data_IF_965659207333
#
_entry.id   IF_965659207333
#
_cell.length_a   1.000
_cell.length_b   1.000
_cell.length_c   1.000
_cell.angle_alpha   90.00
_cell.angle_beta   90.00
_cell.angle_gamma   90.00
#
_symmetry.space_group_name_H-M   'P 1'
#
loop_
_entity.id
_entity.type
_entity.pdbx_description
1 polymer ?
#
# COMPACT_ATOMS: atom_id res chain seq x y z
N UNK A 1 -34.16 14.74 12.88
CA UNK A 1 -32.35 15.11 12.04
C UNK A 1 -32.52 14.45 11.40
N UNK A 2 -32.06 15.07 10.83
CA UNK A 2 -32.09 14.79 9.01
C UNK A 2 -30.65 14.77 8.90
N UNK A 3 -30.34 13.45 8.15
CA UNK A 3 -28.87 13.22 7.40
C UNK A 3 -28.59 13.76 5.86
N UNK A 4 -27.77 14.68 6.27
CA UNK A 4 -27.56 15.08 4.91
C UNK A 4 -26.21 13.83 4.23
N UNK A 5 -26.93 13.60 2.65
CA UNK A 5 -26.63 13.07 2.15
C UNK A 5 -24.93 13.36 1.32
N UNK A 6 -24.04 12.67 1.76
CA UNK A 6 -23.01 13.28 0.96
C UNK A 6 -22.66 12.79 -0.92
N UNK A 7 -23.12 13.79 -1.48
CA UNK A 7 -22.94 13.95 -2.81
C UNK A 7 -21.71 12.93 -3.65
N UNK A 8 -21.58 12.52 -4.46
CA UNK A 8 -20.81 11.59 -5.57
C UNK A 8 -20.31 12.23 -6.22
N UNK A 9 -19.05 12.52 -5.96
CA UNK A 9 -18.10 13.25 -6.67
C UNK A 9 -17.52 11.96 -7.90
N UNK A 10 -17.79 12.08 -9.03
CA UNK A 10 -17.13 11.26 -10.06
C UNK A 10 -15.49 11.47 -10.01
N UNK A 11 -14.67 10.60 -9.90
CA UNK A 11 -13.54 10.74 -10.27
C UNK A 11 -12.89 10.73 -11.48
N UNK A 12 -12.50 11.82 -11.76
CA UNK A 12 -11.62 11.48 -13.34
C UNK A 12 -10.67 11.24 -13.41
N UNK A 13 -10.26 10.17 -14.27
CA UNK A 13 -8.39 10.17 -14.02
C UNK A 13 -7.47 10.96 -14.28
N UNK A 14 -7.35 12.09 -14.08
CA UNK A 14 -6.42 13.11 -14.62
C UNK A 14 -5.93 13.54 -12.69
N UNK A 15 -4.69 13.31 -13.34
CA UNK A 15 -3.15 13.73 -12.63
C UNK A 15 -3.75 14.00 -11.27
N UNK A 16 -2.75 12.80 -10.37
CA UNK A 16 -2.22 13.44 -9.05
C UNK A 16 -1.95 14.71 -8.55
N UNK A 17 -1.73 15.98 -9.69
CA UNK A 17 -1.39 16.91 -9.15
C UNK A 17 -2.63 18.08 -8.45
N UNK A 18 -3.65 17.53 -9.17
CA UNK A 18 -5.25 18.41 -8.97
C UNK A 18 -5.47 17.76 -7.53
N UNK A 19 -4.98 17.23 -7.06
CA UNK A 19 -5.76 16.43 -5.19
C UNK A 19 -5.00 17.07 -4.16
N UNK A 20 -3.37 17.33 -4.41
CA UNK A 20 -2.78 18.21 -3.69
C UNK A 20 -3.07 19.48 -3.00
N UNK A 21 -4.21 19.94 -3.93
CA UNK A 21 -4.82 21.38 -3.61
C UNK A 21 -5.44 21.37 -2.35
N UNK A 22 -5.81 20.63 -1.75
CA UNK A 22 -6.98 20.38 -0.17
C UNK A 22 -6.19 20.12 0.69
N UNK A 23 -5.11 21.06 0.84
CA UNK A 23 -4.44 21.16 2.53
C UNK A 23 -5.03 22.97 2.68
N UNK A 24 -5.93 22.80 3.40
CA UNK A 24 -6.68 24.00 4.07
C UNK A 24 -5.64 24.97 4.86
N UNK A 25 -4.63 25.70 4.39
CA UNK A 25 -3.24 26.18 4.67
C UNK A 25 -3.46 27.06 6.20
N UNK A 26 -2.91 27.19 7.43
CA UNK A 26 -2.69 27.82 8.11
C UNK A 26 -0.94 29.02 6.84
N UNK A 27 -1.78 29.88 6.34
CA UNK A 27 -0.54 30.85 5.74
C UNK A 27 0.91 31.09 6.01
N UNK A 28 1.24 30.63 6.87
CA UNK A 28 2.74 30.51 7.16
C UNK A 28 3.58 29.31 7.12
N UNK A 29 3.49 28.02 6.69
CA UNK A 29 3.69 26.86 6.43
C UNK A 29 4.56 26.55 5.02
N UNK A 30 5.66 27.09 5.40
CA UNK A 30 6.77 26.33 4.63
C UNK A 30 6.86 25.58 3.22
N UNK A 31 6.49 26.34 2.42
CA UNK A 31 6.93 26.49 0.41
C UNK A 31 7.82 25.50 0.46
N UNK A 32 9.22 25.20 1.66
CA UNK A 32 10.30 24.16 1.51
C UNK A 32 9.94 22.58 2.45
N UNK A 33 8.73 22.67 2.84
CA UNK A 33 7.88 21.40 3.27
C UNK A 33 6.80 20.43 2.71
N UNK A 34 6.18 21.43 1.76
CA UNK A 34 5.37 20.90 0.89
C UNK A 34 6.56 20.64 -0.54
N UNK A 35 6.91 21.49 -0.64
CA UNK A 35 8.62 20.94 -1.89
C UNK A 35 9.04 19.64 -1.80
N UNK A 36 9.28 19.47 -0.39
CA UNK A 36 10.17 18.25 -0.19
C UNK A 36 9.34 17.08 -0.07
N UNK A 37 8.27 17.57 0.20
CA UNK A 37 6.80 16.02 0.19
C UNK A 37 6.86 15.91 -1.67
N UNK A 38 6.61 16.45 -2.52
CA UNK A 38 6.25 16.62 -3.84
C UNK A 38 7.32 15.96 -4.25
N UNK A 39 8.90 16.21 -3.75
CA UNK A 39 10.03 15.53 -4.13
C UNK A 39 9.45 14.07 -3.77
N UNK A 40 9.18 13.82 -2.88
CA UNK A 40 9.85 12.42 -2.03
C UNK A 40 8.59 11.60 -2.78
N UNK A 41 7.43 12.19 -2.90
CA UNK A 41 6.15 11.48 -4.08
C UNK A 41 6.86 11.39 -5.15
N UNK A 42 7.06 12.03 -6.40
CA UNK A 42 8.16 11.67 -7.34
C UNK A 42 8.87 10.51 -6.84
N UNK A 43 10.39 10.95 -6.23
CA UNK A 43 10.55 9.50 -5.78
C UNK A 43 9.88 8.20 -6.09
N UNK A 44 9.37 7.93 -4.88
CA UNK A 44 8.52 6.74 -4.75
C UNK A 44 7.78 6.17 -5.76
N UNK A 45 7.12 7.23 -6.75
CA UNK A 45 6.38 6.73 -7.92
C UNK A 45 7.15 6.69 -8.98
N UNK A 46 8.41 6.82 -9.42
CA UNK A 46 9.28 7.06 -10.12
C UNK A 46 10.00 5.91 -9.86
N UNK A 47 10.01 5.18 -8.59
CA UNK A 47 11.31 4.08 -8.13
C UNK A 47 10.64 2.86 -8.67
N UNK A 48 11.31 1.94 -9.24
CA UNK A 48 11.44 0.12 -9.53
C UNK A 48 10.14 -0.17 -8.39
N UNK A 49 10.67 -0.13 -7.79
CA UNK A 49 9.45 -1.20 -6.86
C UNK A 49 7.84 -1.00 -7.37
N UNK A 50 7.64 0.40 -7.53
CA UNK A 50 6.56 1.12 -7.94
C UNK A 50 6.04 0.55 -9.29
N UNK A 51 7.02 0.98 -10.50
CA UNK A 51 6.97 0.40 -11.24
C UNK A 51 7.96 -0.67 -12.14
N UNK A 52 7.39 -1.45 -11.05
CA UNK A 52 8.18 -3.20 -11.53
C UNK A 52 8.08 -3.90 -12.43
N UNK A 53 9.11 -3.84 -13.30
CA UNK A 53 8.84 -4.69 -14.84
C UNK A 53 7.56 -6.09 -14.71
N UNK A 54 7.64 -6.95 -13.39
CA UNK A 54 6.39 -8.02 -13.70
C UNK A 54 5.77 -7.54 -13.40
N UNK A 55 4.92 -6.67 -12.30
CA UNK A 55 3.83 -5.22 -12.26
C UNK A 55 3.28 -5.14 -13.41
N UNK A 56 4.13 -4.19 -14.08
CA UNK A 56 4.02 -3.47 -15.58
C UNK A 56 3.11 -4.79 -16.75
N UNK A 57 3.75 -5.86 -16.64
CA UNK A 57 3.85 -6.43 -17.58
C UNK A 57 2.53 -7.86 -17.02
N UNK A 58 2.41 -7.97 -15.96
CA UNK A 58 0.83 -8.21 -15.30
C UNK A 58 -0.36 -7.31 -15.63
N UNK A 59 -0.09 -5.83 -15.88
CA UNK A 59 -0.83 -4.78 -16.05
C UNK A 59 -1.43 -4.77 -17.91
N UNK A 60 -0.56 -5.19 -18.37
CA UNK A 60 -0.56 -5.36 -20.01
C UNK A 60 -1.30 -6.56 -20.19
N UNK A 61 -0.84 -7.72 -19.81
CA UNK A 61 -1.55 -9.24 -20.11
C UNK A 61 -1.91 -10.51 -19.96
N UNK A 62 -2.10 -9.73 -18.05
CA UNK A 62 -2.65 -10.93 -16.79
C UNK A 62 -1.68 -11.91 -16.47
N UNK A 63 -1.88 -12.80 -16.10
CA UNK A 63 -0.97 -14.06 -15.66
C UNK A 63 -1.98 -15.66 -16.51
N UNK A 64 -1.43 -16.76 -16.69
CA UNK A 64 -2.04 -17.75 -16.73
C UNK A 64 -2.40 -18.29 -15.15
N UNK A 65 -3.22 -19.20 -14.96
CA UNK A 65 -3.99 -19.50 -13.70
C UNK A 65 -3.28 -20.16 -12.63
N UNK A 66 -2.04 -20.88 -13.27
CA UNK A 66 -0.94 -21.23 -12.20
C UNK A 66 -0.04 -20.22 -11.67
N UNK A 67 0.19 -19.05 -12.00
CA UNK A 67 1.20 -17.89 -11.57
C UNK A 67 0.47 -16.72 -11.04
N UNK A 68 -0.85 -17.14 -11.69
CA UNK A 68 -2.09 -16.04 -10.93
C UNK A 68 -2.23 -16.67 -9.51
N UNK A 69 -2.44 -17.35 -9.19
CA UNK A 69 -2.57 -18.32 -8.18
C UNK A 69 -1.00 -18.09 -6.89
N UNK A 70 0.19 -18.08 -7.43
CA UNK A 70 1.15 -17.74 -6.65
C UNK A 70 1.34 -16.33 -6.43
N UNK A 71 0.87 -15.14 -7.47
CA UNK A 71 1.06 -13.93 -7.20
C UNK A 71 -0.66 -13.78 -6.13
N UNK A 72 -1.25 -14.32 -6.56
CA UNK A 72 -2.34 -13.76 -5.25
C UNK A 72 -1.75 -13.99 -3.76
N UNK A 73 -1.86 -15.79 -3.58
CA UNK A 73 -1.16 -16.18 -2.41
C UNK A 73 0.11 -15.35 -1.54
N UNK A 74 0.68 -14.63 -2.31
CA UNK A 74 1.95 -13.99 -1.73
C UNK A 74 1.44 -12.62 -1.73
N UNK A 75 0.18 -12.30 -2.01
CA UNK A 75 -0.35 -11.05 -1.94
C UNK A 75 -1.33 -10.61 -0.68
N UNK A 76 -2.00 -12.11 -0.42
CA UNK A 76 -2.66 -12.18 0.91
C UNK A 76 -1.10 -12.17 2.08
N UNK A 77 -0.42 -13.25 2.25
CA UNK A 77 0.85 -13.40 3.00
C UNK A 77 1.76 -11.52 3.57
N UNK A 78 1.26 -10.75 1.95
CA UNK A 78 1.70 -9.14 2.41
C UNK A 78 0.73 -8.42 3.26
N UNK A 79 -0.20 -8.35 2.91
CA UNK A 79 -1.07 -7.19 3.66
C UNK A 79 -1.86 -7.95 4.19
N UNK A 80 -2.13 -9.38 4.90
CA UNK A 80 -2.87 -9.63 5.81
C UNK A 80 -2.42 -8.96 7.52
N UNK A 81 -1.25 -8.97 7.25
CA UNK A 81 -0.48 -8.42 8.54
C UNK A 81 -0.44 -6.89 8.92
N UNK A 82 -1.01 -6.13 7.84
CA UNK A 82 -0.86 -4.95 7.70
C UNK A 82 -0.99 -3.96 8.78
N UNK A 83 -2.50 -3.88 8.99
CA UNK A 83 -2.85 -3.26 10.09
C UNK A 83 -2.36 -3.61 11.58
N UNK A 84 -1.70 -4.65 11.55
CA UNK A 84 -0.79 -5.31 12.84
C UNK A 84 0.39 -4.51 13.04
N UNK A 85 0.84 -4.29 12.15
CA UNK A 85 2.42 -3.62 11.91
C UNK A 85 2.08 -2.39 11.91
N UNK A 86 1.62 -1.20 10.97
CA UNK A 86 1.06 -0.10 10.97
C UNK A 86 0.68 0.35 12.83
N UNK A 87 -0.28 -0.15 13.32
CA UNK A 87 -0.36 -0.24 14.66
C UNK A 87 1.04 -0.46 15.92
N UNK A 88 1.90 -1.12 15.21
CA UNK A 88 2.90 -0.81 15.96
C UNK A 88 3.74 0.60 16.12
N UNK A 89 3.62 1.46 15.14
CA UNK A 89 4.11 2.47 15.08
C UNK A 89 3.37 3.38 16.51
N UNK A 90 2.61 3.22 17.21
CA UNK A 90 1.70 3.44 18.45
C UNK A 90 2.55 3.26 19.65
N UNK A 91 3.64 2.50 19.77
CA UNK A 91 4.46 1.89 20.55
C UNK A 91 5.62 2.68 20.76
N UNK A 92 6.78 3.35 19.55
CA UNK A 92 7.25 4.28 19.61
C UNK A 92 7.27 5.73 19.41
N UNK A 93 5.85 6.46 19.53
CA UNK A 93 5.15 7.41 19.75
C UNK A 93 4.36 8.22 21.08
N UNK A 94 4.05 9.29 21.38
CA UNK A 94 3.03 9.52 22.30
C UNK A 94 2.12 10.86 21.51
N UNK A 95 2.86 11.27 20.35
CA UNK A 95 2.14 11.88 19.45
C UNK A 95 0.38 11.91 19.16
N UNK A 96 -0.45 12.24 19.70
CA UNK A 96 -1.86 11.88 19.26
C UNK A 96 -2.28 12.30 18.02
N UNK A 97 -1.92 13.09 17.37
CA UNK A 97 -2.29 13.59 16.22
C UNK A 97 -1.93 12.08 15.22
N UNK A 98 0.01 11.68 15.37
CA UNK A 98 -0.28 10.13 14.42
C UNK A 98 -1.30 9.49 14.98
N UNK A 99 -1.06 8.87 16.41
CA UNK A 99 -1.95 7.78 16.78
C UNK A 99 -3.11 7.55 16.45
N UNK A 100 -3.94 8.80 16.04
CA UNK A 100 -5.61 9.02 15.42
C UNK A 100 -5.18 8.75 13.64
N UNK A 101 -4.48 9.53 13.04
CA UNK A 101 -4.15 8.86 11.63
C UNK A 101 -3.93 7.29 11.64
N UNK A 102 -3.05 6.48 12.64
CA UNK A 102 -3.22 5.13 12.69
C UNK A 102 -4.25 4.30 13.14
N UNK A 103 -5.23 5.01 14.11
CA UNK A 103 -6.35 4.14 14.55
C UNK A 103 -7.84 4.19 13.51
N UNK A 104 -7.38 5.42 12.11
CA UNK A 104 -7.72 5.55 11.47
C UNK A 104 -7.53 4.42 10.63
N UNK A 105 -6.64 4.33 10.30
CA UNK A 105 -6.25 3.22 9.11
C UNK A 105 -6.22 2.01 9.62
N UNK A 106 -5.81 1.83 10.82
CA UNK A 106 -6.16 0.12 10.98
C UNK A 106 -7.97 0.03 11.10
N UNK A 107 -8.49 0.97 11.79
CA UNK A 107 -9.86 0.67 11.84
C UNK A 107 -10.37 0.47 10.32
N UNK A 108 -9.98 0.75 9.22
CA UNK A 108 -10.53 0.86 7.83
C UNK A 108 -9.45 -0.47 7.47
N UNK A 109 -8.70 -1.11 7.53
CA UNK A 109 -8.07 -1.86 7.12
C UNK A 109 -9.10 -3.07 8.05
N UNK A 110 -9.58 -3.45 9.09
CA UNK A 110 -10.12 -3.69 9.73
C UNK A 110 -11.95 -4.36 9.60
N UNK A 111 -12.39 -2.99 8.98
CA UNK A 111 -13.55 -2.87 8.69
C UNK A 111 -14.21 -2.77 9.86
N UNK A 112 -15.72 -2.89 9.75
CA UNK A 112 -16.30 -2.73 10.35
C UNK A 112 -17.39 -4.58 10.23
N UNK A 113 -17.37 -5.25 9.34
CA UNK A 113 -17.95 -6.72 9.43
C UNK A 113 -16.79 -7.45 9.08
N UNK A 114 -16.12 -7.37 8.25
CA UNK A 114 -15.08 -7.70 7.56
C UNK A 114 -13.87 -7.11 7.67
N UNK A 115 -12.95 -7.56 7.81
CA UNK A 115 -11.65 -6.73 7.65
C UNK A 115 -10.87 -6.72 5.73
N UNK A 116 -10.56 -6.13 5.22
CA UNK A 116 -9.80 -5.78 3.76
C UNK A 116 -9.17 -7.29 3.90
N UNK A 117 -8.61 -8.53 4.39
CA UNK A 117 -7.81 -9.65 4.20
C UNK A 117 -8.96 -10.51 4.66
N UNK A 118 -9.87 -10.56 4.80
CA UNK A 118 -11.31 -11.33 4.88
C UNK A 118 -12.16 -11.45 2.85
N UNK A 119 -12.14 -10.01 2.79
CA UNK A 119 -12.58 -9.66 1.35
C UNK A 119 -11.52 -10.14 0.57
N UNK A 120 -10.64 -10.02 0.46
CA UNK A 120 -9.35 -11.12 -0.52
C UNK A 120 -9.49 -12.57 -0.32
N UNK A 121 -9.56 -12.78 0.99
CA UNK A 121 -9.50 -14.33 1.29
C UNK A 121 -11.19 -14.79 0.12
N UNK A 122 -11.63 -14.31 0.58
CA UNK A 122 -13.10 -14.20 -0.09
C UNK A 122 -13.15 -14.22 -1.93
N UNK A 123 -11.97 -13.47 -2.31
CA UNK A 123 -11.77 -13.24 -3.50
C UNK A 123 -11.04 -14.57 -3.79
N UNK A 124 -9.98 -14.98 -3.29
CA UNK A 124 -9.19 -16.05 -3.36
C UNK A 124 -10.02 -17.44 -3.50
N UNK A 125 -10.69 -17.79 -2.89
CA UNK A 125 -12.27 -19.11 -3.06
C UNK A 125 -12.82 -18.61 -4.07
N UNK A 126 -12.83 -17.31 -4.51
CA UNK A 126 -13.93 -17.01 -6.08
C UNK A 126 -12.46 -17.77 -7.16
N UNK A 127 -11.61 -17.67 -6.98
CA UNK A 127 -10.91 -18.25 -8.00
C UNK A 127 -10.02 -19.94 -7.39
N UNK A 128 -11.34 -20.33 -6.78
CA UNK A 128 -11.06 -21.57 -6.86
C UNK A 128 -9.49 -22.20 -6.35
N UNK A 129 -9.14 -21.13 -5.46
CA UNK A 129 -8.01 -21.76 -4.35
C UNK A 129 -8.65 -22.37 -3.18
N UNK A 130 -8.22 -23.48 -3.05
CA UNK A 130 -9.30 -24.08 -1.70
C UNK A 130 -8.72 -23.05 -0.12
N UNK A 131 -9.35 -23.67 0.90
CA UNK A 131 -9.27 -23.52 2.14
C UNK A 131 -8.02 -23.80 2.63
N UNK A 132 -7.47 -24.95 1.94
CA UNK A 132 -6.31 -26.37 2.71
C UNK A 132 -4.94 -25.39 1.91
N UNK A 133 -5.43 -24.98 0.58
CA UNK A 133 -4.19 -24.36 -0.13
C UNK A 133 -3.95 -23.19 0.30
N UNK A 134 -4.75 -22.50 0.51
CA UNK A 134 -4.60 -21.26 1.66
C UNK A 134 -3.97 -21.09 2.64
N UNK A 135 -4.18 -21.84 3.91
CA UNK A 135 -3.87 -22.43 5.15
C UNK A 135 -2.08 -23.04 5.07
N UNK A 136 -1.69 -24.10 3.95
CA UNK A 136 -0.74 -24.56 3.92
C UNK A 136 0.31 -23.83 3.04
N UNK A 137 -0.19 -22.83 2.46
CA UNK A 137 0.99 -21.97 1.60
C UNK A 137 2.16 -21.35 2.68
N UNK A 138 3.41 -21.57 2.50
CA UNK A 138 4.04 -21.39 2.77
C UNK A 138 4.80 -19.93 1.85
N UNK A 139 4.86 -18.68 2.34
CA UNK A 139 5.08 -17.68 1.62
C UNK A 139 6.72 -18.05 0.72
N UNK A 140 7.07 -17.18 0.01
CA UNK A 140 7.94 -16.86 -0.56
C UNK A 140 9.05 -16.21 0.83
N UNK A 141 10.71 -16.40 0.85
CA UNK A 141 11.49 -15.47 1.56
C UNK A 141 11.31 -14.13 1.40
N UNK A 142 11.13 -13.79 -0.08
CA UNK A 142 11.05 -12.47 -0.07
C UNK A 142 9.82 -11.53 0.35
N UNK A 143 8.54 -12.46 0.80
CA UNK A 143 7.59 -11.68 1.22
C UNK A 143 7.59 -12.26 2.91
N UNK A 144 8.30 -13.21 2.86
CA UNK A 144 8.47 -12.97 4.41
C UNK A 144 9.51 -11.88 5.15
N UNK A 145 10.70 -11.55 3.99
CA UNK A 145 11.01 -10.42 4.92
C UNK A 145 10.69 -9.34 4.36
N UNK A 146 10.11 -8.99 3.39
CA UNK A 146 9.28 -7.89 3.26
C UNK A 146 8.13 -7.80 5.19
N UNK A 147 7.29 -8.60 4.93
CA UNK A 147 7.02 -8.71 6.48
C UNK A 147 7.64 -8.78 7.73
N UNK A 148 8.65 -9.08 7.99
CA UNK A 148 9.32 -8.98 8.90
C UNK A 148 9.88 -7.37 8.92
N UNK A 149 10.86 -6.64 7.26
CA UNK A 149 11.58 -5.80 7.51
C UNK A 149 10.08 -4.37 7.87
N UNK A 150 9.37 -4.49 7.19
CA UNK A 150 8.06 -3.62 7.38
C UNK A 150 7.37 -3.69 9.01
N UNK A 151 7.52 -5.03 9.65
CA UNK A 151 7.19 -5.09 11.26
C UNK A 151 8.45 -3.95 12.14
N UNK A 152 9.35 -4.43 11.52
CA UNK A 152 10.88 -3.75 12.20
C UNK A 152 10.87 -2.35 11.97
N UNK A 153 10.80 -1.63 11.17
CA UNK A 153 10.23 -0.51 10.88
C UNK A 153 9.43 0.25 11.37
N UNK A 154 8.08 -0.08 11.38
CA UNK A 154 6.74 0.34 11.99
C UNK A 154 7.22 0.59 13.81
N UNK A 155 7.44 -0.55 14.33
CA UNK A 155 8.21 -0.69 15.60
C UNK A 155 9.33 -0.42 16.44
N UNK A 156 10.44 0.32 15.44
CA UNK A 156 11.88 0.38 15.87
C UNK A 156 12.11 1.97 15.99
N UNK A 157 12.46 2.40 16.69
CA UNK A 157 13.03 4.55 17.04
C UNK A 157 13.53 4.07 15.84
N UNK A 158 14.31 6.00 15.12
CA UNK A 158 12.90 6.51 15.47
C UNK A 158 11.94 6.53 14.23
N UNK A 159 11.10 7.43 15.17
CA UNK A 159 9.78 7.76 14.53
C UNK A 159 10.07 7.99 13.27
N UNK A 160 10.74 8.96 13.03
CA UNK A 160 10.94 9.70 11.11
C UNK A 160 11.31 8.42 10.03
N UNK A 161 11.59 7.26 10.45
CA UNK A 161 11.80 6.56 9.76
C UNK A 161 10.28 5.60 9.91
N UNK A 162 9.69 5.43 10.53
CA UNK A 162 8.46 4.56 10.58
C UNK A 162 7.21 4.94 9.73
N UNK A 163 7.23 6.52 10.03
CA UNK A 163 6.29 7.18 9.33
C UNK A 163 6.71 7.75 7.90
N UNK A 164 8.32 7.51 7.44
CA UNK A 164 8.52 7.33 6.09
C UNK A 164 8.17 6.39 5.51
N UNK A 165 8.38 5.09 6.16
CA UNK A 165 8.32 4.29 5.64
C UNK A 165 6.39 3.22 5.06
N UNK A 166 5.89 4.15 5.89
CA UNK A 166 4.27 4.40 6.07
C UNK A 166 4.02 5.48 4.95
N UNK A 167 4.08 6.67 5.23
CA UNK A 167 4.17 7.34 3.80
C UNK A 167 4.56 6.62 1.92
N UNK A 168 5.90 5.67 2.22
CA UNK A 168 6.31 5.25 0.91
C UNK A 168 5.11 4.29 0.68
N UNK A 169 4.20 3.61 1.74
CA UNK A 169 3.30 2.25 1.54
C UNK A 169 1.94 2.90 0.59
N UNK A 170 1.83 4.28 1.67
CA UNK A 170 0.75 4.62 0.89
C UNK A 170 0.52 5.56 0.07
N UNK A 171 1.88 6.00 -0.53
CA UNK A 171 2.04 6.78 -1.90
C UNK A 171 2.22 5.66 -3.35
N UNK A 172 2.76 4.71 -2.53
CA UNK A 172 2.88 4.08 -3.91
C UNK A 172 1.74 3.15 -4.10
N UNK A 173 0.67 2.38 -3.06
CA UNK A 173 -0.20 1.70 -3.00
C UNK A 173 -1.25 1.79 -4.22
N UNK A 174 -2.31 3.50 -4.75
CA UNK A 174 -2.78 3.65 -5.77
C UNK A 174 -2.29 2.96 -6.15
N UNK A 175 -1.05 3.30 -7.39
CA UNK A 175 -0.12 2.67 -8.19
C UNK A 175 -0.57 1.26 -8.92
N UNK A 176 0.06 0.85 -7.37
CA UNK A 176 0.02 -0.52 -7.70
C UNK A 176 -1.05 -1.50 -7.18
N UNK A 177 -2.36 -0.81 -6.72
CA UNK A 177 -3.46 -1.59 -6.77
C UNK A 177 -4.43 -1.23 -8.19
N UNK A 178 -3.62 -0.01 -8.62
CA UNK A 178 -4.33 -0.04 -10.12
C UNK A 178 -3.72 -1.19 -11.37
N UNK A 179 -2.31 -1.03 -10.99
CA UNK A 179 -1.86 -2.37 -12.05
C UNK A 179 -2.24 -3.49 -11.76
N UNK A 180 -2.74 -4.13 -10.94
CA UNK A 180 -3.33 -5.28 -10.00
C UNK A 180 -4.13 -5.12 -10.97
N UNK A 181 -5.46 -4.14 -10.77
CA UNK A 181 -6.69 -3.81 -10.91
C UNK A 181 -6.36 -4.27 -12.53
N UNK A 182 -5.79 -3.81 -13.16
CA UNK A 182 -6.01 -4.02 -14.70
C UNK A 182 -5.48 -5.24 -15.37
N UNK A 183 -4.53 -6.24 -14.27
CA UNK A 183 -3.83 -7.58 -14.84
C UNK A 183 -5.17 -8.39 -14.55
N UNK A 184 -5.97 -7.76 -14.02
CA UNK A 184 -7.13 -9.54 -13.71
C UNK A 184 -8.17 -9.27 -14.70
N UNK A 185 -8.44 -7.43 -14.71
CA UNK A 185 -9.55 -7.30 -16.31
C UNK A 185 -8.78 -8.27 -17.45
N UNK A 186 -7.14 -8.07 -17.56
CA UNK A 186 -6.49 -9.20 -18.61
C UNK A 186 -6.88 -10.73 -18.42
N UNK A 187 -6.98 -10.97 -17.05
CA UNK A 187 -7.67 -12.38 -16.66
C UNK A 187 -9.13 -12.88 -17.15
N UNK A 188 -9.60 -11.61 -17.60
CA UNK A 188 -10.99 -11.72 -17.44
C UNK A 188 -12.14 -11.80 -16.16
N UNK A 189 -11.62 -11.12 -15.45
CA UNK A 189 -12.34 -10.99 -14.40
C UNK A 189 -13.46 -9.48 -14.45
N UNK A 190 -14.60 -9.97 -14.04
CA UNK A 190 -15.51 -9.10 -14.15
C UNK A 190 -15.50 -8.14 -12.38
N UNK A 191 -16.11 -6.48 -12.79
CA UNK A 191 -16.01 -5.83 -11.65
C UNK A 191 -16.13 -6.31 -10.33
N UNK A 192 -17.85 -7.38 -10.12
CA UNK A 192 -17.98 -7.91 -9.37
C UNK A 192 -16.87 -8.73 -8.47
N UNK A 193 -16.12 -9.37 -8.95
CA UNK A 193 -15.07 -10.37 -8.74
C UNK A 193 -13.76 -9.53 -8.25
N UNK A 194 -13.80 -8.15 -8.98
CA UNK A 194 -12.47 -7.04 -8.10
C UNK A 194 -12.98 -6.74 -7.35
N UNK A 195 -13.52 -6.72 -6.59
CA UNK A 195 -14.13 -5.39 -5.28
C UNK A 195 -13.53 -5.53 -4.44
N UNK A 196 -11.90 -6.21 -4.12
CA UNK A 196 -10.98 -5.87 -3.20
C UNK A 196 -10.39 -4.17 -3.68
N UNK A 197 -10.13 -4.53 -5.10
CA UNK A 197 -9.19 -3.70 -5.57
C UNK A 197 -10.31 -2.41 -6.16
N UNK A 198 -11.40 -2.74 -6.39
CA UNK A 198 -12.07 -0.96 -7.01
C UNK A 198 -11.96 -0.36 -5.51
N UNK A 199 -12.62 -1.41 -4.28
CA UNK A 199 -12.67 -0.81 -3.01
C UNK A 199 -11.39 0.25 -3.20
N UNK A 200 -10.30 -0.46 -2.65
CA UNK A 200 -9.35 0.17 -2.14
C UNK A 200 -8.42 1.46 -3.50
N UNK A 201 -8.88 1.12 -4.85
CA UNK A 201 -8.34 2.40 -5.47
C UNK A 201 -9.31 3.81 -4.98
N UNK A 202 -10.80 3.27 -4.11
CA UNK A 202 -11.47 4.81 -3.78
C UNK A 202 -11.30 4.92 -2.34
N UNK A 203 -10.70 4.32 -1.62
CA UNK A 203 -10.26 4.27 0.31
C UNK A 203 -8.69 5.16 0.28
N UNK A 204 -7.57 4.56 -0.84
CA UNK A 204 -6.10 4.88 -0.68
C UNK A 204 -6.03 6.45 -0.89
N UNK A 205 -6.82 7.53 -1.39
CA UNK A 205 -7.21 8.98 -1.83
C UNK A 205 -6.95 9.23 0.04
N UNK A 206 -8.20 8.84 0.82
CA UNK A 206 -8.07 9.32 2.05
C UNK A 206 -7.04 8.84 3.35
N UNK A 207 -6.79 7.59 3.03
CA UNK A 207 -5.63 7.31 4.03
C UNK A 207 -4.06 8.26 3.88
N UNK A 208 -3.72 8.40 2.51
CA UNK A 208 -2.63 9.22 2.47
C UNK A 208 -2.81 10.83 2.78
N UNK A 209 -4.31 11.33 2.92
CA UNK A 209 -3.80 12.85 3.28
C UNK A 209 -4.17 12.47 4.65
N UNK A 210 -4.58 11.61 5.40
CA UNK A 210 -4.44 11.58 6.96
C UNK A 210 -3.29 11.62 7.32
N UNK A 211 -2.27 10.85 7.15
CA UNK A 211 -0.84 10.62 7.50
C UNK A 211 0.35 12.18 6.91
N UNK A 212 -0.22 12.44 5.16
CA UNK A 212 0.59 13.20 5.18
C UNK A 212 0.19 14.46 5.53
N UNK A 213 -0.88 15.06 6.58
CA UNK A 213 -0.84 16.06 7.52
C UNK A 213 -0.74 15.98 8.63
N UNK A 214 0.16 14.96 9.10
CA UNK A 214 0.52 14.85 10.26
C UNK A 214 1.93 14.67 10.31
N UNK A 215 2.43 14.27 9.42
CA UNK A 215 3.74 13.89 9.34
C UNK A 215 4.96 15.50 9.01
N UNK A 216 4.35 16.25 8.71
CA UNK A 216 4.99 17.31 8.10
C UNK A 216 5.59 18.22 9.34
N UNK A 217 4.69 18.00 10.94
CA UNK A 217 4.64 18.37 12.29
C UNK A 217 6.13 17.36 12.58
N UNK A 218 6.56 16.43 11.94
CA UNK A 218 7.48 15.85 12.75
C UNK A 218 9.23 15.80 11.60
N UNK A 219 9.12 16.95 10.83
CA UNK A 219 9.91 16.95 10.05
C UNK A 219 10.99 18.11 9.71
N UNK A 220 11.10 18.42 10.75
CA UNK A 220 11.29 20.33 11.10
C UNK A 220 13.14 20.63 11.11
N UNK A 221 14.09 19.24 11.04
CA UNK A 221 15.46 19.37 11.17
C UNK A 221 15.62 18.58 9.74
N UNK A 222 16.95 19.18 9.60
CA UNK A 222 17.38 18.42 8.17
C UNK A 222 18.00 16.67 8.49
N UNK A 223 18.33 16.10 10.18
CA UNK A 223 18.02 15.25 10.51
C UNK A 223 16.69 14.29 10.10
N UNK A 224 15.98 14.51 10.32
CA UNK A 224 14.62 14.63 10.49
C UNK A 224 14.21 13.87 9.27
N UNK A 225 14.22 15.06 8.61
CA UNK A 225 13.91 14.52 6.68
C UNK A 225 15.02 13.53 6.02
N UNK A 226 16.43 13.43 6.95
CA UNK A 226 16.95 12.22 6.49
C UNK A 226 16.66 11.23 6.79
N UNK A 227 15.76 10.83 8.13
CA UNK A 227 15.40 9.82 8.35
C UNK A 227 14.61 9.39 7.82
N UNK A 228 13.50 10.36 7.68
CA UNK A 228 12.36 10.06 6.65
C UNK A 228 12.27 9.62 5.54
N UNK A 229 13.72 9.47 4.39
CA UNK A 229 14.06 9.66 3.84
C UNK A 229 14.54 8.28 3.94
N UNK A 230 15.56 7.78 4.87
CA UNK A 230 15.87 6.02 4.87
C UNK A 230 14.75 4.96 5.30
N UNK A 231 13.56 5.40 5.66
CA UNK A 231 11.85 4.65 5.80
C UNK A 231 11.70 4.64 4.52
N UNK A 232 11.41 5.81 3.61
CA UNK A 232 11.01 5.80 2.28
C UNK A 232 11.76 4.40 1.31
N UNK A 233 13.04 5.02 1.68
CA UNK A 233 14.21 3.78 0.64
C UNK A 233 13.93 2.70 1.28
N UNK A 234 14.14 2.55 2.78
CA UNK A 234 14.07 1.00 3.17
C UNK A 234 12.57 0.35 2.53
N UNK A 235 11.57 0.64 2.85
CA UNK A 235 10.37 0.36 2.55
C UNK A 235 10.16 -0.07 0.43
N UNK A 236 10.78 0.59 0.25
CA UNK A 236 10.86 0.75 -1.23
C UNK A 236 11.81 -0.55 -1.32
N UNK A 237 12.97 -0.43 -1.12
CA UNK A 237 13.81 -1.62 -1.30
C UNK A 237 13.25 -3.17 -1.19
N UNK A 238 12.88 -3.11 0.17
CA UNK A 238 11.95 -4.48 0.72
C UNK A 238 11.09 -4.70 -0.46
N UNK A 239 10.04 -3.69 -1.25
CA UNK A 239 8.77 -3.55 -1.78
C UNK A 239 9.34 -4.49 -3.59
N UNK A 240 10.74 -4.24 -4.21
CA UNK A 240 11.00 -4.51 -4.67
C UNK A 240 11.65 -5.57 -5.11
N UNK A 241 12.45 -6.13 -3.76
CA UNK A 241 12.39 -7.81 -3.67
C UNK A 241 11.78 -8.62 -3.53
N UNK A 242 10.40 -7.55 -2.98
CA UNK A 242 9.20 -8.65 -2.78
C UNK A 242 8.87 -9.08 -4.37
N UNK A 243 8.88 -8.42 -5.17
CA UNK A 243 7.81 -8.66 -6.58
C UNK A 243 9.34 -9.04 -7.31
N UNK A 244 10.32 -8.81 -7.30
CA UNK A 244 12.07 -9.78 -7.80
C UNK A 244 11.28 -10.96 -7.45
N UNK A 245 11.15 -11.42 -6.04
CA UNK A 245 10.72 -12.64 -5.46
C UNK A 245 9.89 -13.76 -6.37
N UNK A 246 8.88 -13.11 -6.36
CA UNK A 246 7.24 -13.51 -7.17
C UNK A 246 8.13 -14.05 -8.56
N UNK A 247 8.55 -12.66 -9.55
CA UNK A 247 8.46 -12.97 -10.65
C UNK A 247 9.55 -13.99 -10.65
N UNK A 248 10.51 -14.32 -9.95
CA UNK A 248 11.89 -15.31 -9.96
C UNK A 248 10.62 -16.48 -9.89
N UNK A 249 9.87 -16.60 -8.70
CA UNK A 249 8.78 -18.52 -8.57
C UNK A 249 7.84 -18.13 -9.88
N UNK A 250 7.19 -17.62 -10.60
CA UNK A 250 6.85 -17.39 -11.66
C UNK A 250 7.58 -17.74 -12.53
N UNK A 251 8.37 -17.49 -12.79
CA UNK A 251 9.20 -17.62 -14.46
C UNK A 251 10.23 -19.20 -13.84
N UNK A 252 10.34 -19.45 -13.25
CA UNK A 252 10.87 -20.50 -12.62
C UNK A 252 9.89 -21.80 -12.79
N UNK A 253 8.48 -22.05 -12.72
CA UNK A 253 7.15 -23.13 -12.17
C UNK A 253 6.59 -22.64 -13.96
N UNK A 254 6.74 -21.87 -14.39
CA UNK A 254 5.71 -21.35 -15.64
C UNK A 254 6.64 -21.76 -16.99
N UNK A 255 7.97 -22.16 -16.92
CA UNK A 255 9.07 -22.38 -17.80
C UNK A 255 9.57 -23.72 -18.01
N UNK A 256 8.67 -24.48 -17.23
CA UNK A 256 9.47 -25.91 -17.03
C UNK A 256 7.93 -26.65 -17.95
N UNK A 257 6.56 -26.23 -18.20
CA UNK A 257 5.75 -26.72 -19.07
C UNK A 257 5.73 -26.27 -20.14
#
# INVERSE_FOLDING_TARGET
>A
MTVQLIETMTISTHTFKEKTAYVMRDDAVCVDAQEFMDEQIELILSHRATRHPFLEAYAQSGLPAEASTILYLETLHYFKFLPFYVCGISTITRDESILRAIAFNARDELGQTKSHADIYHEFLLKKNISPEQIDQYQCLSSTQALNDGIRALYSTPPLQKAIGALFADEAMSASMVSKYNDGLIKEGLCERDRGFWTLHMEVEVGHSNAIFNVMEKHLHSTTDRQLFKEGIQQYLHLMEMYWDGIAAKIKRECHHG
#
